data_IF_821317084176
#
_entry.id   IF_821317084176
#
_cell.length_a   1.000
_cell.length_b   1.000
_cell.length_c   1.000
_cell.angle_alpha   90.00
_cell.angle_beta   90.00
_cell.angle_gamma   90.00
#
_symmetry.space_group_name_H-M   'P 1'
#
loop_
_entity.id
_entity.type
_entity.pdbx_description
1 polymer ?
#
# COMPACT_ATOMS: atom_id res chain seq x y z
N UNK A 1 18.86 -14.14 -8.67
CA UNK A 1 18.66 -12.92 -10.17
C UNK A 1 19.71 -13.33 -11.15
N UNK A 2 19.71 -14.22 -12.23
CA UNK A 2 20.35 -14.30 -12.90
C UNK A 2 21.12 -13.07 -13.90
N UNK A 3 22.23 -12.49 -13.98
CA UNK A 3 22.78 -11.56 -14.88
C UNK A 3 22.48 -11.79 -16.15
N UNK A 4 21.32 -10.69 -16.73
CA UNK A 4 21.24 -10.72 -17.98
C UNK A 4 22.07 -11.04 -19.33
N UNK A 5 23.60 -9.89 -19.03
CA UNK A 5 24.72 -10.26 -19.20
C UNK A 5 25.73 -11.28 -19.77
N UNK A 6 25.92 -12.08 -18.37
CA UNK A 6 26.11 -13.77 -18.41
C UNK A 6 25.04 -14.29 -19.35
N UNK A 7 24.37 -14.35 -19.11
CA UNK A 7 23.16 -15.32 -19.98
C UNK A 7 23.18 -14.82 -21.65
N UNK A 8 23.18 -13.68 -21.88
CA UNK A 8 23.42 -13.02 -22.98
C UNK A 8 24.56 -13.96 -23.96
N UNK A 9 26.18 -13.58 -23.32
CA UNK A 9 26.89 -14.26 -23.78
C UNK A 9 27.07 -16.00 -23.64
N UNK A 10 26.78 -16.58 -22.73
CA UNK A 10 26.15 -17.68 -22.72
C UNK A 10 24.92 -18.33 -23.86
N UNK A 11 24.00 -17.88 -24.32
CA UNK A 11 23.43 -17.73 -25.29
C UNK A 11 24.19 -17.44 -26.53
N UNK A 12 24.63 -16.49 -26.71
CA UNK A 12 25.44 -16.16 -28.11
C UNK A 12 26.34 -17.65 -28.59
N UNK A 13 26.41 -18.26 -27.18
CA UNK A 13 27.89 -19.28 -27.84
C UNK A 13 26.95 -20.79 -27.35
N UNK A 14 25.75 -20.98 -26.74
CA UNK A 14 24.68 -22.01 -27.29
C UNK A 14 23.89 -22.10 -28.57
N UNK A 15 23.26 -20.79 -29.02
CA UNK A 15 22.88 -20.63 -30.06
C UNK A 15 23.12 -20.81 -31.34
N UNK A 16 24.73 -20.89 -31.41
CA UNK A 16 25.22 -21.09 -33.22
C UNK A 16 24.41 -20.53 -34.07
N UNK A 17 23.75 -19.76 -34.24
CA UNK A 17 22.80 -19.34 -35.71
C UNK A 17 21.36 -19.93 -35.34
N UNK A 18 20.71 -19.87 -34.19
CA UNK A 18 19.52 -20.24 -34.14
C UNK A 18 18.98 -19.13 -33.56
N UNK A 19 17.33 -18.67 -34.11
CA UNK A 19 16.31 -17.62 -34.04
C UNK A 19 15.78 -17.66 -32.33
N UNK A 20 15.52 -16.20 -31.91
CA UNK A 20 15.13 -15.77 -30.47
C UNK A 20 14.14 -16.86 -30.67
N UNK A 21 14.04 -17.49 -29.11
CA UNK A 21 12.92 -18.21 -28.55
C UNK A 21 13.08 -18.02 -27.05
N UNK A 22 11.87 -17.34 -26.79
CA UNK A 22 11.41 -17.09 -25.33
C UNK A 22 11.71 -18.50 -24.05
N UNK A 23 11.33 -19.98 -24.84
CA UNK A 23 11.70 -21.01 -23.91
C UNK A 23 12.93 -21.59 -24.07
N UNK A 24 13.62 -21.47 -25.15
CA UNK A 24 15.32 -21.83 -25.09
C UNK A 24 15.92 -20.47 -24.33
N UNK A 25 15.48 -19.31 -23.97
CA UNK A 25 16.06 -18.13 -23.47
C UNK A 25 15.68 -18.64 -21.69
N UNK A 26 14.54 -18.87 -21.32
CA UNK A 26 14.02 -19.52 -20.42
C UNK A 26 14.98 -20.49 -19.65
N UNK A 27 14.68 -21.81 -20.70
CA UNK A 27 15.43 -22.83 -19.90
C UNK A 27 16.83 -22.59 -19.80
N UNK A 28 17.94 -21.71 -20.80
CA UNK A 28 18.74 -21.90 -20.88
C UNK A 28 19.05 -20.59 -19.32
N UNK A 29 18.31 -19.64 -19.05
CA UNK A 29 18.42 -18.82 -17.56
C UNK A 29 18.46 -19.89 -16.41
N UNK A 30 17.45 -20.52 -16.40
CA UNK A 30 17.33 -21.81 -15.40
C UNK A 30 18.27 -22.67 -14.95
N UNK A 31 19.34 -22.80 -16.84
CA UNK A 31 20.31 -24.01 -16.28
C UNK A 31 21.46 -22.86 -16.10
N UNK A 32 21.99 -21.94 -16.35
CA UNK A 32 22.86 -21.23 -16.12
C UNK A 32 23.06 -21.01 -14.39
N UNK A 33 22.64 -21.36 -13.14
CA UNK A 33 23.46 -21.81 -12.19
C UNK A 33 23.65 -23.23 -11.47
N UNK A 34 23.41 -24.08 -12.77
CA UNK A 34 24.69 -25.31 -12.64
C UNK A 34 25.76 -25.25 -13.87
N UNK A 35 25.71 -24.71 -14.55
CA UNK A 35 26.93 -24.31 -15.41
C UNK A 35 28.00 -23.33 -14.93
N UNK A 36 27.28 -22.38 -14.62
CA UNK A 36 29.00 -21.29 -13.72
C UNK A 36 28.03 -20.95 -12.63
N UNK A 37 28.55 -21.81 -10.74
CA UNK A 37 28.87 -21.07 -9.64
C UNK A 37 28.78 -19.68 -9.63
N UNK A 38 30.02 -19.19 -10.27
CA UNK A 38 30.69 -17.73 -9.80
C UNK A 38 29.61 -16.83 -10.64
N UNK A 39 28.70 -17.10 -11.41
CA UNK A 39 27.20 -16.34 -11.76
C UNK A 39 26.00 -16.06 -10.90
N UNK A 40 26.33 -16.95 -9.90
CA UNK A 40 25.92 -17.02 -8.57
C UNK A 40 26.91 -16.39 -7.87
N UNK A 41 28.17 -15.66 -7.48
CA UNK A 41 28.75 -15.02 -6.52
C UNK A 41 28.49 -13.63 -6.97
N UNK A 42 28.28 -13.13 -8.16
CA UNK A 42 27.98 -11.68 -8.40
C UNK A 42 26.36 -12.03 -7.87
N UNK A 43 25.87 -11.97 -7.64
CA UNK A 43 24.61 -12.05 -7.34
C UNK A 43 23.95 -12.11 -6.14
N UNK A 44 24.95 -11.59 -4.82
CA UNK A 44 24.23 -11.10 -4.04
C UNK A 44 24.35 -9.31 -4.16
N UNK A 45 22.97 -9.24 -5.08
CA UNK A 45 21.83 -8.09 -4.04
C UNK A 45 21.62 -8.83 -3.16
N UNK A 46 22.30 -8.47 -1.75
CA UNK A 46 22.14 -8.13 -0.80
C UNK A 46 20.37 -7.70 -0.95
N UNK A 47 19.72 -8.65 -0.91
CA UNK A 47 18.43 -8.95 -0.74
C UNK A 47 18.16 -7.95 0.30
N UNK A 48 18.28 -6.66 0.25
CA UNK A 48 18.62 -5.77 1.63
C UNK A 48 17.22 -6.06 2.05
N UNK A 49 17.03 -6.30 3.46
CA UNK A 49 15.72 -6.14 4.19
C UNK A 49 15.25 -5.09 4.43
N UNK A 50 15.13 -4.06 3.63
CA UNK A 50 14.74 -2.74 3.12
C UNK A 50 13.89 -3.75 1.72
N UNK A 51 14.29 -4.02 1.10
CA UNK A 51 13.26 -4.64 0.02
C UNK A 51 12.27 -5.54 -0.04
N UNK A 52 12.33 -6.36 1.09
CA UNK A 52 11.72 -7.29 1.46
C UNK A 52 10.44 -6.51 2.07
N UNK A 53 10.61 -5.86 2.95
CA UNK A 53 9.77 -4.75 3.76
C UNK A 53 9.13 -3.66 2.77
N UNK A 54 9.50 -3.20 1.59
CA UNK A 54 8.99 -1.97 1.20
C UNK A 54 8.00 -2.76 0.00
N UNK A 55 8.51 -4.05 -0.59
CA UNK A 55 7.31 -5.03 -1.35
C UNK A 55 6.54 -5.21 0.07
N UNK A 56 6.52 -5.37 1.01
CA UNK A 56 5.29 -5.89 1.60
C UNK A 56 4.38 -4.38 1.98
N UNK A 57 5.10 -3.51 2.42
CA UNK A 57 4.47 -1.97 2.75
C UNK A 57 3.45 -2.02 1.25
N UNK A 58 4.11 -1.67 -0.01
CA UNK A 58 3.93 -1.30 -1.43
C UNK A 58 1.93 -2.94 -1.31
N UNK A 59 2.12 -4.39 -0.81
CA UNK A 59 1.24 -5.25 -0.77
C UNK A 59 -0.22 -4.57 0.45
N UNK A 60 0.50 -4.28 1.89
CA UNK A 60 -0.50 -3.72 2.90
C UNK A 60 -1.53 -2.13 2.27
N UNK A 61 -0.56 -1.64 1.33
CA UNK A 61 -0.72 -0.44 1.19
C UNK A 61 -2.18 -0.79 -0.25
N UNK A 62 -1.98 -2.05 -0.95
CA UNK A 62 -3.00 -2.05 -1.61
C UNK A 62 -4.00 -2.80 -0.88
N UNK A 63 -3.73 -3.83 -0.03
CA UNK A 63 -4.97 -3.92 1.14
C UNK A 63 -5.64 -2.82 1.50
N UNK A 64 -5.46 -1.54 2.43
CA UNK A 64 -6.03 -0.77 2.86
C UNK A 64 -7.08 -0.25 1.76
N UNK A 65 -6.53 0.26 0.56
CA UNK A 65 -7.08 0.72 -1.04
C UNK A 65 -8.45 -0.13 -0.82
N UNK A 66 -8.07 -1.43 -1.50
CA UNK A 66 -9.07 -2.54 -1.47
C UNK A 66 -10.29 -3.12 -0.28
N UNK A 67 -9.71 -2.78 1.13
CA UNK A 67 -10.61 -2.63 1.97
C UNK A 67 -11.79 -1.47 1.98
N UNK A 68 -10.78 -0.03 1.78
CA UNK A 68 -11.90 1.13 2.04
C UNK A 68 -12.61 1.40 1.03
N UNK A 69 -12.32 0.64 -0.32
CA UNK A 69 -13.00 0.52 -1.58
C UNK A 69 -14.54 -0.55 -1.06
N UNK A 70 -14.22 -1.68 -0.47
CA UNK A 70 -15.59 -2.45 -0.21
C UNK A 70 -16.22 -1.59 0.88
N UNK A 71 -15.88 -0.88 1.88
CA UNK A 71 -16.20 -0.03 2.97
C UNK A 71 -17.18 0.87 2.31
N UNK A 72 -16.51 1.57 1.42
CA UNK A 72 -17.33 2.69 0.24
C UNK A 72 -18.47 1.72 -0.27
N UNK A 73 -18.46 1.07 -0.89
CA UNK A 73 -19.53 -0.05 -1.18
C UNK A 73 -20.36 -0.18 -0.85
N UNK A 74 -20.66 -0.73 0.38
CA UNK A 74 -21.52 -1.20 1.48
C UNK A 74 -21.93 0.23 2.38
N UNK A 75 -21.46 1.47 2.31
CA UNK A 75 -21.86 2.41 2.68
C UNK A 75 -22.86 3.53 1.08
N UNK A 76 -22.57 2.82 0.43
CA UNK A 76 -22.72 3.72 -1.06
C UNK A 76 -24.32 2.82 -0.64
N UNK A 77 -24.36 1.23 -0.60
CA UNK A 77 -25.78 1.03 -0.09
C UNK A 77 -27.14 0.84 0.82
N UNK A 78 -26.29 1.45 1.82
CA UNK A 78 -27.25 1.72 3.47
C UNK A 78 -26.89 3.38 3.95
N UNK A 79 -25.93 4.11 3.65
CA UNK A 79 -25.64 5.27 3.86
C UNK A 79 -24.90 6.38 2.92
N UNK A 80 -25.49 6.87 1.27
CA UNK A 80 -24.73 7.02 0.70
C UNK A 80 -24.14 8.35 0.85
N UNK A 81 -24.98 8.67 1.58
CA UNK A 81 -24.83 10.76 2.44
C UNK A 81 -23.35 10.45 2.82
N UNK A 82 -23.23 9.54 3.78
CA UNK A 82 -22.09 9.52 4.81
C UNK A 82 -20.72 10.51 3.88
N UNK A 83 -20.24 10.16 2.75
CA UNK A 83 -19.49 11.10 1.86
C UNK A 83 -19.13 12.61 1.63
N UNK A 84 -20.32 12.99 2.34
CA UNK A 84 -20.78 14.39 2.51
C UNK A 84 -20.09 14.96 3.38
N UNK A 85 -20.08 14.22 4.75
CA UNK A 85 -19.17 14.68 5.90
C UNK A 85 -17.55 14.25 5.80
N UNK A 86 -17.86 12.52 5.63
CA UNK A 86 -16.11 12.23 5.11
C UNK A 86 -15.61 12.06 4.30
N UNK A 87 -15.16 13.05 3.07
CA UNK A 87 -15.32 12.59 1.89
C UNK A 87 -13.87 11.50 1.24
N UNK A 88 -12.61 11.63 2.55
CA UNK A 88 -12.01 10.14 3.04
C UNK A 88 -12.76 9.39 3.63
N UNK A 89 -13.59 7.92 3.62
CA UNK A 89 -13.29 6.94 4.55
C UNK A 89 -12.51 6.53 5.13
N UNK A 90 -11.28 6.71 4.50
CA UNK A 90 -9.91 5.75 5.09
C UNK A 90 -9.34 6.66 6.83
N UNK A 91 -10.77 8.19 6.24
CA UNK A 91 -9.67 9.42 7.74
C UNK A 91 -10.01 8.56 9.21
N UNK A 92 -8.94 8.87 9.97
CA UNK A 92 -8.91 8.48 11.48
C UNK A 92 -10.49 8.68 12.21
N UNK A 93 -11.21 9.95 11.37
CA UNK A 93 -12.61 10.23 12.00
C UNK A 93 -13.55 9.22 11.33
N UNK A 94 -13.47 9.33 10.19
CA UNK A 94 -14.27 8.18 9.50
C UNK A 94 -14.28 6.84 10.24
N UNK A 95 -13.17 6.25 10.33
CA UNK A 95 -13.03 4.93 10.95
C UNK A 95 -13.43 4.69 12.38
N UNK A 96 -13.05 6.19 13.14
CA UNK A 96 -14.20 5.77 14.41
C UNK A 96 -15.19 5.95 14.58
N UNK A 97 -15.98 6.71 13.54
CA UNK A 97 -17.14 6.79 13.60
C UNK A 97 -18.55 5.08 13.17
N UNK A 98 -17.56 4.61 11.97
CA UNK A 98 -17.87 3.15 11.44
C UNK A 98 -17.74 2.33 12.53
N UNK A 99 -16.96 2.49 13.41
CA UNK A 99 -16.52 1.42 14.71
C UNK A 99 -17.28 1.81 15.50
N UNK A 100 -17.54 2.55 15.70
CA UNK A 100 -18.67 2.97 17.00
C UNK A 100 -19.98 2.99 16.83
N UNK A 101 -20.17 3.38 15.72
CA UNK A 101 -21.94 3.35 15.18
C UNK A 101 -22.74 2.30 14.16
N UNK A 102 -21.73 2.03 12.81
CA UNK A 102 -21.43 1.57 11.94
C UNK A 102 -23.04 1.52 11.05
N UNK A 103 -23.88 2.08 11.53
CA UNK A 103 -25.24 2.35 10.52
C UNK A 103 -25.84 3.75 10.74
N UNK A 104 -26.52 3.88 9.67
CA UNK A 104 -27.11 5.47 10.10
C UNK A 104 -27.95 5.05 11.33
N UNK A 105 -28.67 4.49 11.42
CA UNK A 105 -29.77 4.06 12.92
C UNK A 105 -28.93 4.39 13.90
N UNK A 106 -27.54 3.37 14.03
CA UNK A 106 -26.62 3.31 15.39
C UNK A 106 -26.58 5.05 15.42
N UNK A 107 -26.30 5.44 14.24
CA UNK A 107 -25.82 6.84 14.55
C UNK A 107 -26.88 7.91 15.40
N UNK A 108 -28.02 7.46 14.63
CA UNK A 108 -29.47 8.40 15.02
C UNK A 108 -29.61 8.03 16.68
N UNK A 109 -29.19 6.97 17.31
CA UNK A 109 -29.72 6.38 18.47
C UNK A 109 -28.42 6.98 19.33
N UNK A 110 -27.43 6.76 19.07
CA UNK A 110 -26.54 7.68 19.88
C UNK A 110 -26.94 8.86 20.11
N UNK A 111 -27.15 9.46 19.35
CA UNK A 111 -27.53 11.04 19.46
C UNK A 111 -26.12 12.23 19.14
N UNK A 112 -26.39 13.42 19.14
CA UNK A 112 -25.50 14.25 18.38
C UNK A 112 -23.95 14.52 19.61
N UNK A 113 -24.34 14.08 20.79
CA UNK A 113 -23.51 14.63 21.93
C UNK A 113 -22.48 13.38 21.71
N UNK A 114 -23.22 12.02 21.70
CA UNK A 114 -22.27 10.89 21.28
C UNK A 114 -20.89 11.03 19.86
N UNK A 115 -21.91 11.49 18.99
CA UNK A 115 -21.27 11.63 17.79
C UNK A 115 -20.13 12.46 17.57
N UNK A 116 -20.28 13.86 18.57
CA UNK A 116 -19.59 14.78 18.88
C UNK A 116 -18.19 14.43 19.46
N UNK A 117 -18.19 13.76 20.51
CA UNK A 117 -17.25 13.65 20.82
C UNK A 117 -16.47 12.62 20.83
N UNK A 118 -16.67 11.61 19.72
CA UNK A 118 -16.14 10.34 18.78
C UNK A 118 -15.20 11.64 17.73
N UNK A 119 -15.76 12.27 16.83
CA UNK A 119 -15.33 13.17 15.80
C UNK A 119 -14.24 13.91 16.41
N UNK A 120 -14.74 14.79 17.55
CA UNK A 120 -13.73 15.77 18.33
C UNK A 120 -12.11 14.85 18.99
N UNK A 121 -12.22 13.31 19.36
CA UNK A 121 -11.46 12.85 19.84
C UNK A 121 -10.62 12.19 19.04
N UNK A 122 -11.26 12.00 17.75
CA UNK A 122 -10.13 11.46 16.19
C UNK A 122 -9.39 12.58 15.80
N UNK A 123 -10.60 13.40 15.59
CA UNK A 123 -9.90 14.60 15.27
C UNK A 123 -9.16 15.72 15.44
N UNK A 124 -9.12 15.80 16.62
CA UNK A 124 -8.07 16.78 17.69
C UNK A 124 -9.19 17.90 17.48
N UNK A 125 -10.21 17.92 17.80
CA UNK A 125 -11.44 19.53 18.34
C UNK A 125 -11.39 20.03 16.87
N UNK A 126 -11.31 19.34 15.43
CA UNK A 126 -11.45 19.88 14.20
C UNK A 126 -12.89 20.48 14.09
N UNK A 127 -13.78 18.98 14.15
CA UNK A 127 -14.64 19.13 14.13
C UNK A 127 -16.00 19.65 15.37
N UNK A 128 -16.50 20.52 14.61
CA UNK A 128 -17.69 21.04 15.61
C UNK A 128 -19.24 20.24 15.57
N UNK A 129 -20.14 20.88 16.55
CA UNK A 129 -20.97 20.34 16.77
C UNK A 129 -21.99 20.54 15.43
N UNK A 130 -21.72 21.16 14.41
CA UNK A 130 -22.44 21.93 13.72
C UNK A 130 -22.64 20.44 13.11
N UNK A 131 -21.25 19.91 12.54
CA UNK A 131 -20.53 18.72 11.90
C UNK A 131 -21.19 17.56 12.47
N UNK A 132 -21.09 17.55 13.57
CA UNK A 132 -21.89 15.98 14.33
C UNK A 132 -23.37 16.25 14.11
N UNK A 133 -24.41 17.47 14.05
CA UNK A 133 -25.96 17.69 13.47
C UNK A 133 -25.91 17.58 12.21
N UNK A 134 -25.19 18.09 11.55
CA UNK A 134 -25.11 17.07 9.62
C UNK A 134 -25.07 16.36 9.80
N UNK A 135 -24.15 15.17 10.84
CA UNK A 135 -23.75 13.87 10.12
C UNK A 135 -25.30 12.92 10.53
N UNK A 136 -25.61 13.70 11.96
CA UNK A 136 -27.05 12.43 12.51
C UNK A 136 -28.22 13.09 11.68
N UNK A 137 -28.55 14.27 11.17
CA UNK A 137 -29.37 14.66 10.30
C UNK A 137 -29.59 13.37 8.84
N UNK A 138 -28.26 13.57 8.47
CA UNK A 138 -27.96 12.94 7.21
C UNK A 138 -28.61 11.28 7.39
N UNK A 139 -28.14 10.76 8.53
CA UNK A 139 -28.29 9.67 8.75
C UNK A 139 -29.76 9.55 9.13
N UNK A 140 -30.66 10.41 9.99
CA UNK A 140 -32.15 10.83 10.02
C UNK A 140 -32.45 10.79 8.69
N UNK A 141 -32.33 10.93 7.32
CA UNK A 141 -32.86 11.58 6.66
C UNK A 141 -32.12 10.84 5.20
N UNK A 142 -31.44 9.38 5.72
CA UNK A 142 -30.42 8.39 4.60
C UNK A 142 -31.78 7.85 3.65
N UNK A 143 -31.18 8.05 2.49
CA UNK A 143 -32.19 7.59 1.19
C UNK A 143 -31.31 6.05 1.24
N UNK A 144 -30.30 5.05 2.32
CA UNK A 144 -30.00 4.32 2.05
C UNK A 144 -31.05 2.76 2.20
N UNK A 145 -30.55 1.85 1.29
CA UNK A 145 -31.62 0.33 1.83
C UNK A 145 -31.18 0.32 3.43
N UNK A 146 -32.68 -0.32 4.03
CA UNK A 146 -32.63 -0.44 5.32
C UNK A 146 -31.88 -2.29 5.50
N UNK A 147 -30.86 -2.37 6.16
CA UNK A 147 -30.44 -3.23 6.07
C UNK A 147 -31.41 -4.03 7.35
N UNK A 148 -32.13 -4.64 7.09
CA UNK A 148 -32.91 -5.54 8.13
C UNK A 148 -32.09 -6.31 8.83
N UNK A 149 -31.43 -7.02 8.51
CA UNK A 149 -30.59 -8.31 8.55
C UNK A 149 -29.13 -8.21 9.20
N UNK A 150 -29.21 -7.11 8.93
CA UNK A 150 -27.72 -6.50 9.77
C UNK A 150 -26.17 -7.11 8.80
N UNK A 151 -27.33 -7.58 7.50
CA UNK A 151 -25.28 -7.92 6.62
C UNK A 151 -24.58 -6.72 6.36
N UNK A 152 -24.60 -5.83 6.15
CA UNK A 152 -24.48 -4.83 5.88
C UNK A 152 -23.50 -3.71 6.87
N UNK A 153 -24.21 -3.74 7.71
CA UNK A 153 -23.74 -3.42 9.26
C UNK A 153 -22.49 -4.61 9.76
N UNK A 154 -22.60 -5.73 9.45
CA UNK A 154 -21.73 -6.99 9.53
C UNK A 154 -20.16 -6.59 8.95
N UNK A 155 -20.49 -6.47 7.77
CA UNK A 155 -19.82 -6.30 6.83
C UNK A 155 -18.48 -4.81 7.02
N UNK A 156 -18.92 -3.59 7.02
CA UNK A 156 -18.72 -2.89 7.41
C UNK A 156 -17.69 -2.66 8.72
N UNK A 157 -18.37 -3.29 9.90
CA UNK A 157 -17.49 -3.45 11.30
C UNK A 157 -16.31 -4.09 11.23
N UNK A 158 -17.21 -5.61 10.17
CA UNK A 158 -15.30 -6.48 10.03
C UNK A 158 -14.81 -6.06 9.01
N UNK A 159 -15.22 -4.67 8.21
CA UNK A 159 -14.13 -4.37 7.01
C UNK A 159 -13.27 -3.19 7.66
N UNK A 160 -14.08 -2.59 8.77
CA UNK A 160 -13.29 -1.24 9.18
C UNK A 160 -12.53 -2.10 10.41
N UNK A 161 -12.47 -3.23 11.18
CA UNK A 161 -11.48 -3.96 12.21
C UNK A 161 -10.23 -3.77 11.26
N UNK A 162 -10.51 -5.11 10.37
CA UNK A 162 -9.37 -4.97 8.82
C UNK A 162 -8.36 -3.87 8.83
N UNK A 163 -9.34 -2.56 8.55
CA UNK A 163 -8.51 -1.47 7.71
C UNK A 163 -7.93 -1.00 9.39
N UNK A 164 -8.25 -0.95 10.18
CA UNK A 164 -7.50 -0.43 11.59
C UNK A 164 -5.96 -1.07 12.33
N UNK A 165 -6.24 -2.79 11.74
CA UNK A 165 -5.25 -3.50 11.48
C UNK A 165 -4.44 -3.17 10.41
N UNK A 166 -4.47 -2.98 9.16
CA UNK A 166 -3.67 -2.76 8.40
C UNK A 166 -3.17 -1.66 7.90
N UNK A 167 -3.97 -0.55 8.64
CA UNK A 167 -2.91 1.11 8.93
C UNK A 167 -2.26 0.92 10.36
N UNK A 168 -2.47 -0.13 11.04
CA UNK A 168 -1.49 0.02 12.05
C UNK A 168 -0.27 -1.15 11.96
N UNK A 169 -0.46 -1.86 11.09
CA UNK A 169 0.52 -2.72 10.69
C UNK A 169 1.35 -1.71 9.24
N UNK A 170 0.68 -1.06 8.56
CA UNK A 170 1.60 -0.30 7.58
C UNK A 170 2.50 0.81 8.08
N UNK A 171 2.21 1.51 9.41
CA UNK A 171 3.15 2.65 10.45
C UNK A 171 4.29 1.07 10.94
N UNK A 172 4.46 0.50 11.47
CA UNK A 172 4.62 -0.65 11.87
C UNK A 172 6.05 -1.29 11.15
N UNK A 173 5.56 -1.03 9.64
CA UNK A 173 6.49 -1.31 8.52
C UNK A 173 7.41 0.14 7.95
N UNK A 174 6.50 1.08 8.06
CA UNK A 174 7.47 2.18 7.89
C UNK A 174 8.40 2.48 9.03
N UNK A 175 8.19 2.50 10.35
CA UNK A 175 9.32 2.65 11.09
C UNK A 175 10.27 1.55 11.04
N UNK A 176 10.44 -0.09 10.67
CA UNK A 176 11.15 -0.17 10.29
C UNK A 176 12.08 -0.34 9.12
N UNK A 177 11.40 0.10 8.01
CA UNK A 177 12.37 0.50 6.66
C UNK A 177 12.83 2.18 7.44
N UNK A 178 12.56 2.78 7.76
CA UNK A 178 13.01 4.06 7.98
C UNK A 178 14.42 3.99 9.07
N UNK A 179 13.76 2.90 9.76
CA UNK A 179 15.22 2.49 10.93
C UNK A 179 16.74 2.07 9.73
N UNK A 180 16.20 1.16 9.39
CA UNK A 180 17.13 0.23 8.23
C UNK A 180 17.98 1.21 7.51
N UNK A 181 17.55 2.58 7.12
CA UNK A 181 17.30 3.23 5.88
C UNK A 181 18.27 4.43 6.77
N UNK A 182 18.19 4.90 7.66
CA UNK A 182 18.55 6.07 8.44
C UNK A 182 19.91 6.19 8.27
N UNK A 183 21.03 5.15 7.72
CA UNK A 183 22.32 5.42 7.39
C UNK A 183 22.48 5.88 6.52
N UNK A 184 22.04 5.36 5.03
CA UNK A 184 22.01 4.93 4.03
C UNK A 184 22.08 6.62 2.98
N UNK A 185 23.14 6.77 2.45
CA UNK A 185 23.52 7.88 1.91
C UNK A 185 22.60 8.03 0.63
N UNK A 186 22.47 6.96 -0.15
CA UNK A 186 21.81 7.10 -1.50
C UNK A 186 20.30 7.37 -1.30
N UNK A 187 19.76 6.76 0.13
CA UNK A 187 18.49 7.16 0.71
C UNK A 187 18.33 8.41 0.89
N UNK A 188 19.22 9.13 1.33
CA UNK A 188 19.17 10.97 1.36
C UNK A 188 19.10 11.44 0.12
N UNK A 189 20.04 11.04 -0.18
CA UNK A 189 20.19 11.94 -1.91
C UNK A 189 18.92 11.92 -2.85
N UNK A 190 18.31 10.51 -2.49
CA UNK A 190 16.90 10.48 -3.42
C UNK A 190 15.78 10.56 -2.77
N UNK A 191 15.51 11.14 -1.26
CA UNK A 191 14.79 11.79 -0.63
C UNK A 191 14.42 13.40 -0.61
N UNK A 192 15.65 13.97 -0.75
CA UNK A 192 16.25 15.41 -0.75
C UNK A 192 15.41 15.70 -2.29
N UNK A 193 15.07 15.24 -3.25
CA UNK A 193 14.15 15.26 -4.09
C UNK A 193 12.64 15.57 -3.85
N UNK A 194 12.30 16.66 -4.33
CA UNK A 194 10.55 17.14 -4.15
C UNK A 194 9.74 15.98 -4.48
N UNK A 195 9.11 15.45 -3.44
CA UNK A 195 7.91 14.74 -3.68
C UNK A 195 8.09 13.20 -3.65
N UNK A 196 9.35 12.83 -3.29
CA UNK A 196 9.49 11.46 -3.03
C UNK A 196 8.82 10.56 -1.86
N UNK A 197 9.74 10.94 -0.69
CA UNK A 197 9.68 11.07 0.75
C UNK A 197 10.22 9.52 1.14
N UNK A 198 10.29 9.50 2.44
CA UNK A 198 11.81 8.28 2.29
C UNK A 198 11.96 7.16 2.40
N UNK A 199 10.08 6.79 2.24
CA UNK A 199 9.71 5.17 1.94
C UNK A 199 9.69 4.72 0.72
N UNK A 200 9.76 5.56 -0.43
CA UNK A 200 9.57 5.94 -1.66
C UNK A 200 11.16 5.70 -1.92
N UNK A 201 11.84 6.72 -1.40
CA UNK A 201 13.12 7.04 -1.44
C UNK A 201 13.79 5.26 -0.93
N UNK A 202 13.73 4.57 0.00
CA UNK A 202 14.34 3.58 0.36
C UNK A 202 13.96 2.97 -0.55
N UNK A 203 12.76 2.23 -0.94
CA UNK A 203 11.95 1.69 -1.95
C UNK A 203 13.02 1.96 -3.35
N UNK A 204 13.02 2.32 -3.80
CA UNK A 204 13.86 2.82 -5.11
C UNK A 204 15.13 2.95 -4.98
N UNK A 205 16.04 2.55 -3.76
CA UNK A 205 17.16 2.67 -3.86
C UNK A 205 17.28 0.74 -3.24
N UNK A 206 16.50 0.28 -2.73
CA UNK A 206 16.50 -0.98 -2.44
C UNK A 206 16.24 -1.85 -4.12
N UNK A 207 15.84 -1.41 -4.28
CA UNK A 207 14.85 -2.54 -5.85
C UNK A 207 16.70 -1.67 -7.12
N UNK A 208 17.12 -0.58 -7.01
CA UNK A 208 18.43 -0.37 -7.78
C UNK A 208 19.54 -1.33 -7.12
N UNK A 209 19.50 -1.60 -5.76
CA UNK A 209 20.55 -2.01 -5.48
C UNK A 209 21.70 -0.93 -5.48
N UNK A 210 22.82 -1.67 -5.88
CA UNK A 210 24.26 -0.87 -6.30
C UNK A 210 24.60 -0.38 -7.73
N UNK A 211 24.28 1.40 -7.36
CA UNK A 211 23.74 2.21 -8.26
C UNK A 211 24.92 1.77 -9.94
N UNK A 212 26.46 1.71 -9.11
CA UNK A 212 27.65 1.25 -9.27
C UNK A 212 27.48 0.33 -10.79
N UNK A 213 26.54 -0.66 -10.94
CA UNK A 213 25.99 -1.91 -11.74
C UNK A 213 25.40 -1.26 -13.18
N UNK A 214 25.40 0.19 -13.30
CA UNK A 214 24.68 0.15 -14.30
C UNK A 214 25.38 1.68 -15.01
N UNK A 215 26.54 1.01 -16.37
CA UNK A 215 27.48 1.92 -16.86
C UNK A 215 27.03 3.44 -17.26
N UNK A 216 25.28 3.89 -16.93
CA UNK A 216 25.23 4.82 -17.57
C UNK A 216 23.67 5.28 -16.84
N UNK A 217 23.27 6.71 -16.94
CA UNK A 217 21.97 6.77 -16.90
C UNK A 217 20.77 6.45 -17.73
N UNK A 218 20.75 6.28 -18.94
CA UNK A 218 20.20 6.02 -19.88
C UNK A 218 20.01 4.13 -19.64
N UNK A 219 20.92 3.47 -19.06
CA UNK A 219 20.71 1.78 -18.74
C UNK A 219 19.63 2.25 -17.51
N UNK A 220 20.20 2.66 -16.53
CA UNK A 220 19.12 2.51 -15.20
C UNK A 220 17.99 2.82 -15.52
N UNK A 221 17.59 4.12 -16.65
CA UNK A 221 16.16 4.22 -17.40
C UNK A 221 15.42 3.61 -17.58
N UNK A 222 16.20 2.55 -18.99
CA UNK A 222 15.70 1.34 -18.98
C UNK A 222 15.36 0.32 -18.24
N UNK A 223 16.01 0.64 -17.17
CA UNK A 223 16.15 -1.22 -16.19
C UNK A 223 14.24 -0.43 -14.85
N UNK A 224 13.84 1.14 -14.90
CA UNK A 224 12.98 0.72 -14.30
C UNK A 224 11.67 0.93 -15.32
N UNK A 225 12.10 0.45 -17.01
CA UNK A 225 10.79 0.45 -17.48
C UNK A 225 10.56 1.66 -18.44
#
# INVERSE_FOLDING_TARGET
YVDPRVTDYARKMSNLGKEKSDNVDAAMLASTPWKDRKAFDNTIHKREPVSGLTRLYESITRNVTRITNIINSDLACIFPEFTEVFPDVGSKTSIAILDRFTTPSGIVKEGIDSVLKVMQRSSRNHYKKDDAEKLVSLARDSVGIHDTDGVYAFRIRQNVARLISEKKHLKEIEEKILKLAENDEDVKNIDDMKGIGPINAAAIVSEIGDIGQFDSALKLQSYGG
#
